data_IF_618666699161
#
_entry.id   IF_618666699161
#
_cell.length_a   1.000
_cell.length_b   1.000
_cell.length_c   1.000
_cell.angle_alpha   90.00
_cell.angle_beta   90.00
_cell.angle_gamma   90.00
#
_symmetry.space_group_name_H-M   'P 1'
#
loop_
_entity.id
_entity.type
_entity.pdbx_description
1 polymer ?
#
# COMPACT_ATOMS: atom_id res chain seq x y z
N UNK A 1 16.79 -2.13 -5.82
CA UNK A 1 15.48 -2.49 -7.32
C UNK A 1 16.58 -2.39 -8.65
N UNK A 2 16.73 -3.43 -9.28
CA UNK A 2 18.10 -3.28 -10.36
C UNK A 2 16.28 -2.75 -11.87
N UNK A 3 16.72 -1.58 -12.10
CA UNK A 3 16.10 -1.39 -13.72
C UNK A 3 17.05 -2.09 -14.46
N UNK A 4 16.18 -2.52 -15.94
CA UNK A 4 16.65 -3.21 -16.82
C UNK A 4 15.84 -2.41 -17.97
N UNK A 5 16.98 -2.61 -19.32
CA UNK A 5 16.75 -2.17 -20.43
C UNK A 5 16.50 -3.27 -21.26
N UNK A 6 15.42 -3.31 -22.12
CA UNK A 6 15.27 -4.40 -23.43
C UNK A 6 15.68 -3.97 -24.19
N UNK A 7 16.57 -4.38 -24.87
CA UNK A 7 17.09 -4.58 -26.14
C UNK A 7 16.34 -5.87 -27.08
N UNK A 8 16.03 -4.98 -28.36
CA UNK A 8 15.54 -6.44 -29.55
C UNK A 8 15.77 -5.79 -30.56
N UNK A 9 15.86 -6.55 -31.37
CA UNK A 9 16.22 -6.21 -33.21
C UNK A 9 15.73 -7.87 -33.74
N UNK A 10 15.42 -7.16 -35.38
CA UNK A 10 15.43 -8.27 -36.20
C UNK A 10 15.94 -9.73 -36.51
N UNK A 11 15.99 -9.98 -37.22
CA UNK A 11 16.48 -11.20 -37.80
C UNK A 11 18.30 -10.82 -38.20
N UNK A 12 18.75 -9.75 -38.47
CA UNK A 12 19.83 -8.93 -39.20
C UNK A 12 20.68 -8.59 -37.62
N UNK A 13 19.96 -8.61 -36.45
CA UNK A 13 21.41 -8.42 -35.13
C UNK A 13 21.36 -6.41 -34.79
N UNK A 14 21.53 -6.78 -33.84
CA UNK A 14 22.02 -4.71 -33.44
C UNK A 14 23.06 -4.45 -34.48
N UNK A 15 22.79 -3.23 -34.46
CA UNK A 15 23.56 -2.04 -34.87
C UNK A 15 23.57 -2.57 -36.64
N UNK A 16 22.63 -2.70 -37.21
CA UNK A 16 22.64 -2.94 -38.82
C UNK A 16 21.65 -1.73 -39.04
N UNK A 17 21.98 -0.90 -40.82
CA UNK A 17 21.65 -0.17 -41.33
C UNK A 17 20.17 -0.30 -41.59
N UNK A 18 19.56 0.55 -41.13
CA UNK A 18 18.00 0.60 -41.38
C UNK A 18 17.74 0.48 -42.70
N UNK A 19 16.60 -0.93 -43.05
CA UNK A 19 16.10 -1.57 -44.28
C UNK A 19 14.74 -1.82 -44.22
N UNK A 20 13.91 -1.33 -44.78
CA UNK A 20 12.36 -0.97 -45.56
C UNK A 20 12.79 -3.15 -45.40
N UNK A 21 11.61 -3.28 -44.52
CA UNK A 21 10.78 -4.91 -44.07
C UNK A 21 11.05 -5.18 -43.09
N UNK A 22 12.71 -4.59 -42.58
CA UNK A 22 12.98 -5.29 -41.45
C UNK A 22 12.75 -4.63 -40.24
N UNK A 23 12.95 -5.37 -38.77
CA UNK A 23 12.23 -4.91 -37.45
C UNK A 23 13.66 -3.55 -37.02
N UNK A 24 13.32 -2.13 -37.07
CA UNK A 24 14.82 -1.80 -36.25
C UNK A 24 15.31 -1.63 -34.92
N UNK A 25 15.94 -2.05 -34.39
CA UNK A 25 16.93 -1.90 -32.88
C UNK A 25 15.99 -1.43 -32.16
N UNK A 26 15.40 -1.54 -31.09
CA UNK A 26 14.72 -0.80 -30.03
C UNK A 26 15.58 -1.07 -28.77
N UNK A 27 15.70 -0.03 -28.00
CA UNK A 27 16.01 -0.11 -26.21
C UNK A 27 15.19 0.81 -25.06
N UNK A 28 13.85 1.19 -26.12
CA UNK A 28 13.38 2.46 -25.30
C UNK A 28 12.56 2.04 -23.98
N UNK A 29 12.49 0.71 -24.06
CA UNK A 29 11.84 0.11 -22.84
C UNK A 29 12.56 -0.16 -21.43
N UNK A 30 12.13 0.08 -20.58
CA UNK A 30 12.70 0.50 -19.06
C UNK A 30 11.73 -0.73 -18.28
N UNK A 31 12.21 -1.50 -17.50
CA UNK A 31 11.25 -2.44 -16.27
C UNK A 31 12.06 -2.90 -15.85
N UNK A 32 11.70 -3.59 -14.25
CA UNK A 32 12.03 -3.60 -13.44
C UNK A 32 11.59 -4.89 -12.83
N UNK A 33 12.54 -6.24 -12.73
CA UNK A 33 11.74 -7.00 -11.61
C UNK A 33 11.49 -6.98 -10.33
N UNK A 34 10.32 -7.91 -10.64
CA UNK A 34 9.62 -7.98 -8.71
C UNK A 34 10.06 -8.50 -8.11
N UNK A 35 11.21 -8.26 -7.53
CA UNK A 35 11.66 -9.28 -6.23
C UNK A 35 11.09 -9.26 -5.17
N UNK A 36 10.07 -11.04 -5.01
CA UNK A 36 9.37 -11.07 -4.15
C UNK A 36 10.05 -10.99 -2.68
N UNK A 37 9.76 -10.69 -1.58
CA UNK A 37 9.78 -10.69 -0.21
C UNK A 37 9.64 -11.99 0.09
N UNK A 38 10.23 -12.30 1.54
CA UNK A 38 9.95 -13.80 1.57
C UNK A 38 8.63 -14.14 2.26
N UNK A 39 8.12 -14.63 1.30
CA UNK A 39 6.33 -15.35 1.58
C UNK A 39 6.20 -15.85 3.14
N UNK A 40 5.51 -15.26 4.03
CA UNK A 40 5.21 -16.01 5.62
C UNK A 40 3.75 -16.50 5.15
N UNK A 41 4.15 -17.96 5.19
CA UNK A 41 1.92 -18.23 4.79
C UNK A 41 1.18 -17.82 5.66
N UNK A 42 -0.14 -17.21 5.45
CA UNK A 42 -1.25 -16.84 6.45
C UNK A 42 -1.26 -17.44 7.58
N UNK A 43 -1.30 -19.38 7.60
CA UNK A 43 -1.32 -20.61 8.08
C UNK A 43 -0.09 -20.91 9.58
N UNK A 44 1.09 -19.98 8.98
CA UNK A 44 1.80 -19.54 9.93
C UNK A 44 1.75 -18.64 11.11
N UNK A 45 0.43 -18.28 11.46
CA UNK A 45 0.26 -17.27 12.65
C UNK A 45 0.13 -16.10 11.85
N UNK A 46 0.89 -15.68 10.91
CA UNK A 46 0.82 -14.08 10.61
C UNK A 46 -0.21 -13.48 10.94
N UNK A 47 -0.08 -12.51 11.62
CA UNK A 47 -1.39 -11.58 11.64
C UNK A 47 -0.95 -10.17 11.17
N UNK A 48 -2.01 -9.24 10.53
CA UNK A 48 -1.22 -8.23 10.49
C UNK A 48 -2.14 -6.63 10.91
N UNK A 49 -1.25 -6.49 12.31
CA UNK A 49 -1.71 -5.42 13.30
C UNK A 49 -2.46 -4.47 12.73
N UNK A 50 -2.07 -3.73 11.88
CA UNK A 50 -2.47 -2.89 10.59
C UNK A 50 -3.29 -2.88 9.81
N UNK A 51 -3.62 -3.87 9.12
CA UNK A 51 -4.61 -4.45 8.12
C UNK A 51 -6.13 -4.11 8.28
N UNK A 52 -6.58 -4.48 10.01
CA UNK A 52 -7.90 -4.11 10.54
C UNK A 52 -7.24 -3.19 11.17
N UNK A 53 -7.12 -1.84 10.72
CA UNK A 53 -6.68 -0.73 11.25
C UNK A 53 -8.75 0.42 11.96
N UNK A 54 -9.51 -0.59 11.62
CA UNK A 54 -10.66 -0.05 12.37
C UNK A 54 -10.51 0.59 13.77
N UNK A 55 -10.20 -0.26 14.21
CA UNK A 55 -9.52 -0.25 15.83
C UNK A 55 -9.11 0.93 16.50
N UNK A 56 -7.89 1.00 15.70
CA UNK A 56 -7.17 1.57 16.14
C UNK A 56 -6.79 3.12 15.55
N UNK A 57 -7.55 3.29 14.21
CA UNK A 57 -7.79 4.61 13.87
C UNK A 57 -9.16 5.49 14.79
N UNK A 58 -10.17 4.80 15.36
CA UNK A 58 -11.00 4.88 16.02
C UNK A 58 -10.85 5.49 17.07
N UNK A 59 -9.58 4.95 18.17
CA UNK A 59 -8.84 5.56 19.38
C UNK A 59 -8.49 7.00 19.07
N UNK A 60 -7.56 6.33 18.11
CA UNK A 60 -7.17 8.30 17.74
C UNK A 60 -7.83 9.13 16.90
N UNK A 61 -9.39 8.71 16.95
CA UNK A 61 -10.18 10.01 16.24
C UNK A 61 -10.57 10.70 17.32
N UNK A 62 -10.46 12.30 17.06
CA UNK A 62 -10.66 13.55 17.67
C UNK A 62 -12.17 13.34 18.40
N UNK A 63 -13.14 13.05 17.29
CA UNK A 63 -14.25 12.80 17.48
C UNK A 63 -15.14 11.86 18.65
N UNK A 64 -14.24 10.70 18.96
CA UNK A 64 -14.28 9.38 19.81
C UNK A 64 -14.23 10.26 21.27
N UNK A 65 -13.12 10.65 21.22
CA UNK A 65 -12.70 11.77 21.83
C UNK A 65 -13.97 12.79 23.24
N UNK A 66 -14.30 13.14 21.70
CA UNK A 66 -15.70 14.45 22.39
C UNK A 66 -16.55 13.52 22.74
N UNK A 67 -16.76 12.37 22.10
CA UNK A 67 -18.06 11.92 22.83
C UNK A 67 -18.14 10.72 24.06
N UNK A 68 -16.89 10.83 24.16
CA UNK A 68 -16.74 10.24 26.10
C UNK A 68 -16.77 11.34 26.96
N UNK A 69 -16.42 12.32 26.55
CA UNK A 69 -16.35 13.78 27.69
C UNK A 69 -18.05 13.76 27.47
N UNK A 70 -18.78 14.02 25.95
CA UNK A 70 -19.92 14.55 26.52
C UNK A 70 -21.23 13.16 27.25
N UNK A 71 -20.74 12.45 27.55
CA UNK A 71 -21.18 10.88 28.30
C UNK A 71 -20.82 10.98 29.23
N UNK A 72 -19.61 11.84 29.94
CA UNK A 72 -19.46 11.67 31.26
C UNK A 72 -19.76 13.07 31.66
N UNK A 73 -20.10 13.97 31.24
CA UNK A 73 -20.64 15.51 31.42
C UNK A 73 -22.38 15.34 31.95
N UNK A 74 -22.77 14.23 31.13
CA UNK A 74 -24.33 14.21 31.49
C UNK A 74 -24.32 13.23 32.48
N UNK A 75 -23.53 12.38 32.84
CA UNK A 75 -23.56 11.46 33.76
C UNK A 75 -23.37 12.21 35.05
N UNK A 76 -22.16 13.24 35.08
CA UNK A 76 -22.21 13.90 36.45
C UNK A 76 -23.00 14.67 36.62
N UNK A 77 -23.18 15.36 35.54
CA UNK A 77 -24.36 16.52 35.74
C UNK A 77 -25.90 15.68 36.09
N UNK A 78 -26.76 14.65 35.47
CA UNK A 78 -27.37 13.99 35.97
C UNK A 78 -27.46 13.08 37.55
N UNK A 79 -26.02 12.76 37.86
CA UNK A 79 -25.99 12.07 39.24
C UNK A 79 -25.92 13.63 40.43
N UNK A 80 -25.76 14.37 39.82
CA UNK A 80 -25.98 15.78 40.92
C UNK A 80 -27.22 16.42 41.21
N UNK A 81 -28.23 15.96 39.97
CA UNK A 81 -29.65 16.42 39.90
C UNK A 81 -30.59 14.76 41.02
N UNK A 82 -30.14 13.82 40.60
CA UNK A 82 -30.34 13.09 41.39
C UNK A 82 -30.22 12.37 42.49
N UNK A 83 -29.04 13.31 43.27
CA UNK A 83 -28.89 13.00 44.86
C UNK A 83 -29.20 14.29 45.70
N UNK A 84 -29.81 15.22 44.58
CA UNK A 84 -30.26 16.49 45.69
C UNK A 84 -31.62 16.21 46.47
#
# INVERSE_FOLDING_TARGET
>A
MGKYSLKIWGDQGPNVQQQPGYMSENSALQFALYTPQPYTPIASGWSCSTCNGSVSAMAFHPAFLGMMITFAVMFLSGWGIIRR
#
